data_IF_846151797564
#
_entry.id   IF_846151797564
#
_cell.length_a   1.000
_cell.length_b   1.000
_cell.length_c   1.000
_cell.angle_alpha   90.00
_cell.angle_beta   90.00
_cell.angle_gamma   90.00
#
_symmetry.space_group_name_H-M   'P 1'
#
loop_
_entity.id
_entity.type
_entity.pdbx_description
1 polymer ?
#
# COMPACT_ATOMS: atom_id res chain seq x y z
N UNK A 1 12.97 -4.25 -1.71
CA UNK A 1 13.70 -3.23 -2.30
C UNK A 1 13.11 -2.10 -1.24
N UNK A 2 13.46 -1.03 -0.81
CA UNK A 2 13.62 -0.26 0.41
C UNK A 2 13.74 1.50 -0.35
N UNK A 3 12.10 1.96 0.29
CA UNK A 3 12.20 3.67 0.12
C UNK A 3 13.35 4.58 0.22
N UNK A 4 14.63 4.14 0.68
CA UNK A 4 15.79 5.10 1.03
C UNK A 4 16.91 5.20 0.31
N UNK A 5 16.14 3.96 -0.71
CA UNK A 5 17.40 3.22 -1.70
C UNK A 5 17.42 4.45 -2.45
N UNK A 6 19.11 5.38 -2.68
CA UNK A 6 19.54 6.76 -3.15
C UNK A 6 19.06 6.24 -4.62
N UNK A 7 19.18 5.28 -5.51
CA UNK A 7 19.27 5.27 -6.38
C UNK A 7 17.75 5.51 -7.41
N UNK A 8 16.68 5.28 -6.17
CA UNK A 8 15.03 5.56 -6.78
C UNK A 8 14.36 6.76 -5.84
N UNK A 9 14.91 7.14 -4.46
CA UNK A 9 14.21 7.78 -3.68
C UNK A 9 13.75 9.51 -5.03
N UNK A 10 14.93 9.83 -5.27
CA UNK A 10 14.79 11.23 -6.41
C UNK A 10 13.76 11.20 -7.73
N UNK A 11 13.39 9.60 -7.97
CA UNK A 11 12.68 9.96 -9.19
C UNK A 11 11.25 10.27 -8.85
N UNK A 12 10.80 11.41 -9.82
CA UNK A 12 9.22 12.02 -9.33
C UNK A 12 8.25 10.57 -9.59
N UNK A 13 7.45 10.80 -8.62
CA UNK A 13 6.14 9.91 -8.71
C UNK A 13 5.19 10.00 -9.85
N UNK A 14 4.97 11.69 -9.92
CA UNK A 14 4.32 11.84 -11.45
C UNK A 14 4.65 12.81 -11.72
N UNK A 15 4.53 13.03 -13.14
CA UNK A 15 4.65 14.60 -14.02
C UNK A 15 3.82 15.63 -14.08
N UNK A 16 4.13 16.21 -13.02
CA UNK A 16 3.25 17.76 -12.70
C UNK A 16 2.92 18.12 -13.59
N UNK A 17 3.27 17.99 -14.75
CA UNK A 17 3.18 18.85 -16.44
C UNK A 17 2.23 18.21 -17.09
N UNK A 18 2.14 16.58 -16.63
CA UNK A 18 0.84 15.77 -17.63
C UNK A 18 -0.12 16.08 -17.10
N UNK A 19 0.14 16.16 -15.07
CA UNK A 19 -1.51 15.72 -14.79
C UNK A 19 -1.73 17.27 -15.13
N UNK A 20 -1.52 18.83 -14.98
CA UNK A 20 -2.07 20.13 -15.14
C UNK A 20 -2.47 19.54 -16.30
N UNK A 21 -1.59 19.38 -17.57
CA UNK A 21 -2.22 19.35 -18.59
C UNK A 21 -3.61 18.58 -18.59
N UNK A 22 -3.93 17.13 -18.53
CA UNK A 22 -4.60 16.81 -18.35
C UNK A 22 -5.87 16.84 -17.68
N UNK A 23 -5.85 17.94 -16.73
CA UNK A 23 -6.46 18.35 -15.65
C UNK A 23 -7.42 19.49 -16.57
N UNK A 24 -6.59 20.60 -17.09
CA UNK A 24 -7.13 21.33 -18.31
C UNK A 24 -7.58 20.82 -19.01
N UNK A 25 -7.04 19.45 -19.63
CA UNK A 25 -8.03 19.39 -20.94
C UNK A 25 -9.34 18.52 -20.10
N UNK A 26 -9.36 18.43 -19.10
CA UNK A 26 -11.02 18.28 -18.56
C UNK A 26 -11.62 19.13 -18.13
N UNK A 27 -11.19 20.08 -18.41
CA UNK A 27 -11.83 21.81 -18.37
C UNK A 27 -11.71 22.95 -17.05
N UNK A 28 -10.48 22.11 -16.38
CA UNK A 28 -10.11 23.13 -15.01
C UNK A 28 -9.21 24.12 -15.70
N UNK A 29 -9.54 25.30 -14.70
CA UNK A 29 -8.45 26.41 -14.55
C UNK A 29 -7.12 25.53 -14.43
N UNK A 30 -5.67 26.52 -14.68
CA UNK A 30 -4.56 26.55 -14.70
C UNK A 30 -4.20 26.24 -12.63
N UNK A 31 -5.41 27.39 -11.99
CA UNK A 31 -5.32 27.71 -10.18
C UNK A 31 -5.53 26.05 -9.82
N UNK A 32 -7.12 25.82 -10.28
CA UNK A 32 -7.99 24.41 -9.90
C UNK A 32 -6.53 23.31 -10.37
N UNK A 33 -6.36 22.72 -11.47
CA UNK A 33 -5.88 21.69 -11.66
C UNK A 33 -4.15 21.76 -10.98
N UNK A 34 -3.74 23.08 -10.09
CA UNK A 34 -2.46 23.21 -9.52
C UNK A 34 -2.34 23.06 -7.90
N UNK A 35 -3.37 23.37 -7.53
CA UNK A 35 -4.53 23.02 -6.45
C UNK A 35 -4.65 21.70 -5.83
N UNK A 36 -4.48 20.83 -7.11
CA UNK A 36 -5.23 19.59 -7.02
C UNK A 36 -3.67 18.65 -6.43
N UNK A 37 -2.30 19.46 -6.39
CA UNK A 37 -0.83 19.17 -6.51
C UNK A 37 -0.58 19.68 -4.68
N UNK A 38 -0.30 18.52 -4.01
CA UNK A 38 0.39 19.47 -2.49
C UNK A 38 2.08 19.89 -3.37
N UNK A 39 2.45 21.09 -3.07
CA UNK A 39 3.90 21.48 -3.43
C UNK A 39 4.61 20.95 -2.42
N UNK A 40 5.53 19.89 -2.26
CA UNK A 40 6.74 19.54 -1.54
C UNK A 40 8.06 20.11 -2.39
N UNK A 41 8.52 20.61 -1.54
CA UNK A 41 9.59 21.11 -1.80
C UNK A 41 10.84 20.61 -2.81
N UNK A 42 10.77 19.40 -2.56
CA UNK A 42 12.05 18.54 -3.14
C UNK A 42 10.81 17.91 -3.90
N UNK A 43 9.35 18.11 -4.75
CA UNK A 43 8.33 17.91 -5.57
C UNK A 43 7.87 16.01 -4.96
N UNK A 44 7.12 15.35 -5.24
CA UNK A 44 6.19 14.68 -5.25
C UNK A 44 7.55 13.39 -5.69
N UNK A 45 8.31 12.56 -5.03
CA UNK A 45 9.45 11.57 -5.59
C UNK A 45 8.92 10.38 -4.75
N UNK A 46 9.56 9.43 -4.82
CA UNK A 46 9.26 8.11 -4.59
C UNK A 46 9.81 8.19 -3.20
N UNK A 47 10.99 8.69 -2.95
CA UNK A 47 11.11 8.95 -1.50
C UNK A 47 10.13 9.20 -0.60
N UNK A 48 8.92 10.26 -1.06
CA UNK A 48 7.92 10.68 -0.48
C UNK A 48 6.83 9.84 -0.21
N UNK A 49 6.38 9.56 -1.16
CA UNK A 49 4.94 8.72 -1.51
C UNK A 49 5.39 7.50 -1.63
N UNK A 50 6.39 7.06 -1.75
CA UNK A 50 6.26 5.68 -2.75
C UNK A 50 6.93 4.15 -1.66
N UNK A 51 6.11 4.63 -0.74
CA UNK A 51 6.12 3.42 0.12
C UNK A 51 4.82 2.01 -0.50
N UNK A 52 4.36 3.20 -1.12
CA UNK A 52 2.67 2.38 -2.16
C UNK A 52 3.39 1.73 -3.21
N UNK A 53 4.23 2.54 -3.99
CA UNK A 53 4.40 1.79 -5.20
C UNK A 53 5.62 0.64 -4.96
N UNK A 54 6.26 0.72 -3.73
CA UNK A 54 7.18 -0.48 -3.00
C UNK A 54 6.83 -1.65 -2.73
N UNK A 55 5.73 -1.36 -2.24
CA UNK A 55 4.74 -2.58 -1.52
C UNK A 55 3.99 -3.24 -2.45
N UNK A 56 3.55 -2.42 -3.81
CA UNK A 56 3.64 -3.06 -5.28
C UNK A 56 4.35 -4.14 -6.02
N UNK A 57 5.43 -3.59 -5.66
CA UNK A 57 6.73 -4.00 -6.05
C UNK A 57 6.98 -5.43 -5.43
N UNK A 58 6.99 -5.32 -4.06
CA UNK A 58 7.39 -6.50 -3.42
C UNK A 58 6.24 -7.63 -3.38
N UNK A 59 4.70 -7.17 -4.35
CA UNK A 59 3.62 -7.92 -3.99
C UNK A 59 4.24 -8.62 -5.43
N UNK A 60 4.23 -8.35 -6.47
CA UNK A 60 4.65 -8.96 -7.65
C UNK A 60 6.12 -9.52 -7.48
N UNK A 61 7.03 -9.09 -6.89
CA UNK A 61 8.21 -9.73 -6.44
C UNK A 61 7.99 -11.40 -5.68
N UNK A 62 6.84 -11.00 -4.66
CA UNK A 62 6.73 -12.55 -3.76
C UNK A 62 5.51 -13.17 -4.53
N UNK A 63 4.53 -13.20 -5.69
CA UNK A 63 3.40 -13.07 -6.13
C UNK A 63 3.89 -13.91 -7.86
N UNK A 64 4.61 -12.63 -8.66
CA UNK A 64 4.83 -12.70 -9.62
C UNK A 64 5.70 -13.91 -10.07
N UNK A 65 5.54 -14.96 -11.13
CA UNK A 65 6.59 -15.61 -11.34
C UNK A 65 7.71 -15.16 -12.12
N UNK A 66 8.80 -15.47 -11.55
CA UNK A 66 10.32 -14.90 -12.18
C UNK A 66 10.38 -14.49 -13.58
N UNK A 67 9.65 -13.47 -14.14
CA UNK A 67 9.87 -13.01 -15.18
C UNK A 67 11.23 -11.86 -15.23
N UNK A 68 11.97 -12.41 -16.21
CA UNK A 68 13.86 -11.61 -16.23
C UNK A 68 13.96 -10.24 -15.80
N UNK A 69 12.48 -9.55 -15.91
CA UNK A 69 12.99 -7.92 -15.15
C UNK A 69 12.00 -8.02 -14.08
N UNK A 70 13.05 -7.96 -12.60
CA UNK A 70 12.14 -7.28 -11.59
C UNK A 70 11.50 -6.39 -11.29
N UNK A 71 10.05 -6.23 -11.16
CA UNK A 71 9.33 -5.04 -11.09
C UNK A 71 9.86 -4.40 -9.80
N UNK A 72 10.78 -2.97 -10.45
CA UNK A 72 10.82 -2.16 -9.47
C UNK A 72 10.12 -0.66 -9.41
N UNK A 73 9.50 -0.21 -7.70
CA UNK A 73 9.40 0.82 -8.18
C UNK A 73 9.30 2.04 -9.72
N UNK A 74 10.14 2.21 -9.88
CA UNK A 74 10.52 2.76 -10.90
C UNK A 74 9.88 2.48 -12.11
N UNK A 75 9.98 1.36 -12.38
CA UNK A 75 9.37 0.47 -13.25
C UNK A 75 8.05 0.56 -13.44
N UNK A 76 7.27 0.52 -12.48
CA UNK A 76 5.79 0.34 -11.89
C UNK A 76 5.51 2.05 -11.94
N UNK A 77 6.34 3.03 -11.42
CA UNK A 77 5.82 4.23 -11.98
C UNK A 77 5.78 4.50 -13.27
N UNK A 78 6.55 4.11 -13.66
CA UNK A 78 7.04 4.64 -15.50
C UNK A 78 5.95 3.70 -16.26
N UNK A 79 5.34 2.62 -16.03
CA UNK A 79 4.14 1.91 -16.29
C UNK A 79 2.71 2.29 -16.32
N UNK A 80 2.56 2.68 -15.17
CA UNK A 80 1.72 3.53 -14.27
C UNK A 80 1.11 4.92 -14.84
N UNK A 81 2.89 5.53 -15.71
CA UNK A 81 2.74 7.25 -16.67
C UNK A 81 1.84 6.77 -17.78
N UNK A 82 2.60 5.23 -18.19
CA UNK A 82 2.27 4.86 -19.80
C UNK A 82 0.76 4.19 -19.62
N UNK A 83 0.36 3.66 -19.07
CA UNK A 83 -0.81 3.64 -18.74
C UNK A 83 -2.29 4.21 -18.22
N UNK A 84 -1.66 5.71 -17.82
CA UNK A 84 -2.64 6.65 -17.92
C UNK A 84 -2.98 6.47 -16.12
N UNK A 85 -2.67 5.99 -15.29
CA UNK A 85 -3.29 5.58 -14.50
C UNK A 85 -3.14 6.02 -12.72
N UNK A 86 -3.07 7.97 -13.16
CA UNK A 86 -2.97 9.12 -12.32
C UNK A 86 -3.86 9.28 -12.89
N UNK A 87 -5.40 9.64 -11.85
CA UNK A 87 -6.22 10.69 -11.90
C UNK A 87 -5.85 11.95 -12.23
N UNK A 88 -6.78 12.68 -12.94
CA UNK A 88 -6.12 14.07 -13.31
C UNK A 88 -6.37 15.25 -12.20
N UNK A 89 -6.73 14.35 -10.84
CA UNK A 89 -6.78 15.46 -9.26
C UNK A 89 -5.91 15.25 -8.49
N UNK A 90 -4.64 14.13 -9.06
CA UNK A 90 -4.10 12.83 -7.89
C UNK A 90 -4.98 12.24 -6.58
N UNK A 91 -5.82 12.20 -6.91
CA UNK A 91 -6.99 11.88 -5.77
C UNK A 91 -6.66 9.89 -5.83
N UNK A 92 -6.10 9.09 -4.67
CA UNK A 92 -6.84 8.01 -4.39
C UNK A 92 -6.35 7.20 -6.06
N UNK A 93 -5.26 6.85 -5.51
CA UNK A 93 -4.72 5.66 -6.53
C UNK A 93 -4.88 4.21 -6.06
N UNK A 94 -5.53 4.07 -5.20
CA UNK A 94 -5.32 3.10 -4.26
C UNK A 94 -5.80 1.49 -5.16
N UNK A 95 -7.49 1.60 -5.66
CA UNK A 95 -8.15 1.01 -6.52
C UNK A 95 -7.27 0.95 -7.95
N UNK A 96 -6.47 1.81 -8.76
CA UNK A 96 -5.62 1.95 -9.95
C UNK A 96 -4.53 1.30 -10.07
N UNK A 97 -3.94 1.34 -8.92
CA UNK A 97 -2.65 0.47 -8.43
C UNK A 97 -2.83 -1.03 -7.98
N UNK A 98 -4.20 -1.33 -7.99
CA UNK A 98 -4.38 -2.72 -8.06
C UNK A 98 -4.78 -3.30 -9.37
N UNK A 99 -4.88 -2.24 -10.36
CA UNK A 99 -5.54 -2.63 -12.10
C UNK A 99 -3.92 -2.53 -12.63
N UNK A 100 -3.01 -1.71 -11.87
CA UNK A 100 -1.56 -1.85 -12.42
C UNK A 100 -0.81 -3.13 -12.35
N UNK A 101 -1.00 -3.67 -11.10
CA UNK A 101 -0.64 -4.65 -10.39
C UNK A 101 -1.25 -6.07 -11.95
N UNK A 102 -2.78 -5.99 -11.74
CA UNK A 102 -3.09 -6.86 -12.41
C UNK A 102 -2.09 -7.23 -14.10
N UNK A 103 -2.38 -5.75 -15.10
CA UNK A 103 -1.73 -5.44 -16.01
C UNK A 103 -0.49 -5.65 -16.43
N UNK A 104 0.40 -5.34 -15.60
CA UNK A 104 1.91 -5.90 -15.33
C UNK A 104 2.56 -7.20 -15.03
N UNK A 105 1.22 -7.68 -14.69
CA UNK A 105 1.41 -9.38 -14.44
C UNK A 105 1.37 -9.86 -15.81
N UNK A 106 0.07 -9.66 -16.71
CA UNK A 106 -0.55 -10.00 -17.71
C UNK A 106 -1.75 -11.20 -16.65
N UNK A 107 -2.31 -10.47 -15.36
CA UNK A 107 -3.26 -10.93 -14.77
C UNK A 107 -2.55 -11.81 -13.82
N UNK A 108 -1.94 -12.71 -14.05
CA UNK A 108 -0.84 -13.58 -13.19
C UNK A 108 -1.24 -13.38 -11.43
N UNK A 109 -1.29 -11.72 -10.82
CA UNK A 109 -1.32 -11.36 -9.82
C UNK A 109 -2.79 -10.32 -9.93
N UNK A 110 -3.70 -10.13 -8.77
CA UNK A 110 -4.92 -9.67 -8.92
C UNK A 110 -4.66 -9.48 -7.49
N UNK A 111 -5.94 -7.94 -7.13
CA UNK A 111 -6.36 -7.92 -6.13
C UNK A 111 -7.95 -8.54 -5.72
N UNK A 112 -7.59 -9.11 -4.70
CA UNK A 112 -8.70 -9.88 -4.82
C UNK A 112 -9.52 -9.45 -3.35
N UNK A 113 -9.56 -9.19 -2.43
CA UNK A 113 -9.93 -7.96 -1.38
C UNK A 113 -9.88 -6.96 -1.32
N UNK A 114 -10.23 -6.23 -0.88
CA UNK A 114 -10.21 -5.21 -0.29
C UNK A 114 -10.95 -4.28 1.08
N UNK A 115 -10.49 -3.93 2.44
CA UNK A 115 -11.26 -3.56 3.26
C UNK A 115 -10.72 -1.54 3.36
N UNK A 116 -11.54 -0.68 3.13
CA UNK A 116 -10.96 0.48 3.55
C UNK A 116 -11.61 0.96 4.91
N UNK A 117 -10.97 1.51 5.77
CA UNK A 117 -11.09 2.20 6.69
C UNK A 117 -10.58 3.70 7.27
N UNK A 118 -11.83 4.48 7.57
CA UNK A 118 -11.56 5.72 7.38
C UNK A 118 -11.14 6.24 8.98
N UNK A 119 -9.79 6.28 8.45
CA UNK A 119 -9.10 6.32 10.34
C UNK A 119 -8.82 7.74 10.37
N UNK A 120 -9.47 8.75 11.64
CA UNK A 120 -9.83 10.07 11.55
C UNK A 120 -10.91 10.06 11.79
N UNK A 121 -11.68 9.89 10.79
CA UNK A 121 -12.98 9.93 10.82
C UNK A 121 -13.86 10.08 12.21
N UNK A 122 -14.82 10.77 13.00
CA UNK A 122 -15.22 10.71 14.17
C UNK A 122 -16.36 9.81 14.15
N UNK A 123 -16.51 9.51 13.37
CA UNK A 123 -18.02 8.10 13.29
C UNK A 123 -17.49 6.63 13.19
N UNK A 124 -16.40 6.97 12.22
CA UNK A 124 -15.58 5.36 12.12
C UNK A 124 -14.70 4.99 13.33
N UNK A 125 -14.99 3.77 13.65
CA UNK A 125 -14.40 2.76 14.72
C UNK A 125 -13.03 2.77 14.35
N UNK A 126 -12.11 2.85 15.14
CA UNK A 126 -10.64 2.72 14.91
C UNK A 126 -10.61 0.90 14.54
N UNK A 127 -9.93 0.59 13.53
CA UNK A 127 -9.59 -0.68 13.02
C UNK A 127 -7.88 -0.71 13.47
N UNK A 128 -7.33 -2.23 14.01
CA UNK A 128 -6.27 -2.76 13.74
C UNK A 128 -6.11 -4.24 13.75
N UNK A 129 -4.80 -4.61 13.66
CA UNK A 129 -4.73 -5.88 12.63
C UNK A 129 -5.26 -6.55 13.95
N UNK A 130 -5.56 -6.69 15.21
CA UNK A 130 -6.51 -7.79 16.25
C UNK A 130 -7.84 -7.14 15.85
N UNK A 131 -8.57 -6.63 14.84
CA UNK A 131 -9.44 -6.13 15.03
C UNK A 131 -10.04 -6.01 13.59
N UNK A 132 -9.55 -6.11 12.73
CA UNK A 132 -10.01 -6.00 11.06
C UNK A 132 -10.28 -7.25 10.50
N UNK A 133 -11.26 -7.90 10.11
CA UNK A 133 -11.38 -9.05 9.80
C UNK A 133 -10.74 -10.17 8.24
N UNK A 134 -10.49 -8.84 7.55
CA UNK A 134 -9.56 -9.70 6.75
C UNK A 134 -8.16 -9.85 7.18
N UNK A 135 -7.59 -9.06 7.91
CA UNK A 135 -6.28 -9.07 8.18
C UNK A 135 -6.12 -9.93 9.59
N UNK A 136 -7.00 -10.27 10.47
CA UNK A 136 -6.96 -11.28 11.28
C UNK A 136 -7.46 -13.20 10.46
N UNK A 137 -8.42 -13.01 9.46
CA UNK A 137 -8.27 -14.32 8.54
C UNK A 137 -7.20 -14.74 7.78
N UNK A 138 -6.90 -13.65 7.25
CA UNK A 138 -5.39 -13.84 7.01
C UNK A 138 -4.11 -14.54 7.47
N UNK A 139 -4.27 -13.38 8.90
CA UNK A 139 -2.81 -14.23 10.06
C UNK A 139 -3.46 -14.90 10.91
N UNK A 140 -4.47 -15.83 10.80
CA UNK A 140 -5.44 -17.11 11.08
C UNK A 140 -4.74 -18.30 10.13
N UNK A 141 -4.21 -18.35 8.95
CA UNK A 141 -3.84 -19.36 7.86
C UNK A 141 -2.20 -19.76 8.81
N UNK A 142 -1.82 -20.79 8.21
CA UNK A 142 -0.20 -21.18 8.30
C UNK A 142 0.31 -20.38 7.22
N UNK A 143 1.54 -20.32 7.37
CA UNK A 143 2.58 -19.87 6.43
C UNK A 143 2.39 -20.35 5.11
N UNK A 144 2.39 -21.89 5.13
CA UNK A 144 2.39 -22.18 3.80
C UNK A 144 0.89 -21.99 3.02
N UNK A 145 0.10 -21.90 3.73
CA UNK A 145 -1.31 -21.60 2.90
C UNK A 145 -1.67 -20.12 2.79
N UNK A 146 -0.73 -18.91 2.83
CA UNK A 146 -0.03 -17.86 2.26
C UNK A 146 1.08 -17.85 1.28
N UNK A 147 1.17 -18.70 0.81
CA UNK A 147 2.29 -18.59 -0.66
C UNK A 147 1.69 -17.84 -1.84
N UNK A 148 0.42 -18.10 -1.63
CA UNK A 148 -0.27 -17.41 -3.26
C UNK A 148 -0.86 -16.04 -2.63
N UNK A 149 -0.67 -15.31 -1.50
CA UNK A 149 -1.31 -14.11 -0.92
C UNK A 149 -0.07 -13.55 -0.25
N UNK A 150 -0.61 -12.67 -0.38
CA UNK A 150 -0.20 -11.01 0.36
C UNK A 150 -1.20 -9.89 0.88
N UNK A 151 -0.91 -9.60 2.39
CA UNK A 151 -1.31 -8.80 2.49
C UNK A 151 -0.95 -7.10 2.70
N UNK A 152 -1.21 -6.42 1.84
CA UNK A 152 -1.02 -4.63 2.22
C UNK A 152 -1.64 -4.12 2.98
N UNK A 153 -1.01 -3.41 3.98
CA UNK A 153 -1.59 -2.77 4.87
C UNK A 153 -1.71 -0.70 4.58
N UNK A 154 -2.50 0.08 5.18
CA UNK A 154 -1.92 1.48 5.06
C UNK A 154 -2.10 2.21 6.59
N UNK A 155 -1.18 2.47 6.82
CA UNK A 155 -1.44 3.19 8.07
C UNK A 155 -1.61 4.81 7.30
N UNK A 156 -1.97 5.48 8.88
CA UNK A 156 -1.52 6.63 8.93
C UNK A 156 -2.99 7.54 8.23
N UNK A 157 -3.28 8.71 7.52
CA UNK A 157 -4.70 9.31 7.54
C UNK A 157 -5.30 8.62 6.54
N UNK A 158 -6.24 9.31 6.54
CA UNK A 158 -7.18 8.63 5.31
C UNK A 158 -7.12 9.49 4.05
N UNK A 159 -6.39 10.72 4.03
CA UNK A 159 -5.67 11.24 2.41
C UNK A 159 -4.42 10.43 2.07
N UNK A 160 -4.82 9.69 1.07
CA UNK A 160 -3.48 9.10 0.49
C UNK A 160 -1.96 9.43 -0.24
N UNK A 161 -2.28 10.91 0.02
CA UNK A 161 -1.57 12.17 -0.61
C UNK A 161 -0.51 12.65 1.07
N UNK A 162 -1.55 12.22 1.96
CA UNK A 162 -0.55 12.88 2.95
C UNK A 162 -0.26 12.18 4.13
N UNK A 163 0.49 12.11 5.17
CA UNK A 163 0.96 11.20 6.37
C UNK A 163 0.35 9.92 6.09
N UNK A 164 0.16 9.08 4.45
CA UNK A 164 -0.35 7.70 4.99
C UNK A 164 1.00 7.19 4.70
N UNK A 165 0.91 5.62 5.18
CA UNK A 165 1.88 4.94 4.96
C UNK A 165 1.95 3.46 4.67
N UNK A 166 2.59 2.59 3.92
CA UNK A 166 1.99 1.25 3.11
C UNK A 166 2.79 0.11 3.70
N UNK A 167 2.86 -0.89 4.24
CA UNK A 167 3.45 -2.17 4.62
C UNK A 167 2.46 -3.20 4.13
N UNK A 168 3.84 -4.02 4.16
CA UNK A 168 3.20 -5.95 4.02
C UNK A 168 3.46 -6.62 4.80
N UNK A 169 2.16 -7.39 5.71
CA UNK A 169 2.33 -8.19 6.28
C UNK A 169 3.25 -9.51 6.24
N UNK A 170 4.02 -9.35 6.82
CA UNK A 170 5.22 -10.06 6.51
C UNK A 170 4.71 -11.74 6.44
N UNK A 171 4.65 -12.50 5.10
CA UNK A 171 3.57 -13.67 5.12
C UNK A 171 4.09 -14.64 5.90
N UNK A 172 5.66 -14.93 6.18
CA UNK A 172 6.22 -15.78 6.75
C UNK A 172 6.08 -15.75 8.56
N UNK A 173 5.60 -14.62 8.81
CA UNK A 173 4.89 -14.36 10.30
C UNK A 173 4.09 -15.99 11.31
N UNK A 174 4.84 -15.70 12.51
CA UNK A 174 4.22 -16.74 13.16
C UNK A 174 3.25 -16.25 14.16
N UNK A 175 3.16 -14.83 14.09
CA UNK A 175 2.06 -13.95 15.38
C UNK A 175 0.96 -14.19 15.38
N UNK A 176 0.27 -14.46 16.41
CA UNK A 176 -1.43 -14.97 16.64
C UNK A 176 -1.88 -14.06 15.71
N UNK A 177 -3.33 -14.50 15.15
CA UNK A 177 -3.94 -13.17 14.84
C UNK A 177 -4.68 -12.39 15.67
N UNK A 178 -4.85 -12.24 17.22
CA UNK A 178 -4.75 -11.50 18.37
C UNK A 178 -3.76 -10.59 18.79
N UNK A 179 -2.68 -10.41 17.79
CA UNK A 179 -1.65 -9.38 18.35
C UNK A 179 -1.60 -8.33 17.52
N UNK A 180 -2.36 -6.96 18.21
CA UNK A 180 -2.34 -6.04 17.64
C UNK A 180 -1.10 -5.70 16.82
N UNK A 181 0.40 -5.51 17.38
CA UNK A 181 2.08 -5.47 16.68
C UNK A 181 2.01 -6.47 15.87
N UNK A 182 1.44 -6.03 14.56
CA UNK A 182 1.94 -6.86 13.52
C UNK A 182 3.41 -7.10 13.11
N UNK A 183 3.90 -8.04 12.94
CA UNK A 183 5.22 -8.00 12.02
C UNK A 183 4.89 -7.50 10.76
N UNK A 184 5.39 -7.11 10.42
CA UNK A 184 5.94 -6.27 8.77
C UNK A 184 6.77 -5.84 7.97
N UNK A 185 6.56 -6.47 6.15
CA UNK A 185 8.13 -6.23 5.87
C UNK A 185 7.34 -4.50 5.34
N UNK A 186 8.36 -3.50 5.89
CA UNK A 186 7.98 -2.17 5.87
C UNK A 186 8.95 -1.46 4.60
N UNK A 187 8.94 -0.79 3.42
CA UNK A 187 9.54 0.02 2.74
C UNK A 187 10.75 1.05 3.43
N UNK A 188 9.98 1.06 4.20
CA UNK A 188 10.94 2.31 5.02
C UNK A 188 11.69 1.78 5.81
N UNK A 189 12.00 0.90 6.37
CA UNK A 189 12.95 -0.35 7.22
C UNK A 189 14.01 0.26 7.09
N UNK A 190 15.00 0.77 7.89
CA UNK A 190 16.38 1.51 7.89
C UNK A 190 17.03 0.10 7.71
N UNK A 191 18.58 0.54 6.98
CA UNK A 191 19.41 -0.03 6.30
C UNK A 191 20.70 -0.99 7.47
N UNK A 192 20.41 -1.85 7.45
CA UNK A 192 21.46 -2.42 8.63
C UNK A 192 20.53 -3.18 9.43
N UNK A 193 19.40 -2.93 9.67
CA UNK A 193 18.25 -3.68 10.52
C UNK A 193 18.03 -4.98 10.51
N UNK A 194 18.23 -5.93 11.58
CA UNK A 194 17.55 -7.10 10.95
C UNK A 194 17.12 -7.34 12.41
N UNK A 195 16.44 -8.44 12.13
CA UNK A 195 15.47 -9.05 12.85
C UNK A 195 13.76 -8.71 12.65
N UNK A 196 12.81 -9.17 13.81
CA UNK A 196 10.92 -8.56 13.62
C UNK A 196 11.20 -7.07 13.60
N UNK A 197 10.63 -6.81 12.78
CA UNK A 197 10.29 -5.16 12.56
C UNK A 197 8.56 -4.95 12.66
N UNK A 198 7.70 -4.44 13.12
CA UNK A 198 6.11 -4.65 13.50
C UNK A 198 5.94 -2.80 12.98
N UNK A 199 4.86 -3.20 13.08
CA UNK A 199 3.71 -1.62 12.64
C UNK A 199 4.15 -0.92 14.13
N UNK A 200 4.16 -0.89 15.02
CA UNK A 200 5.21 -0.10 15.51
C UNK A 200 6.32 0.59 15.55
N UNK A 201 6.61 -0.23 15.24
CA UNK A 201 8.34 0.22 14.94
C UNK A 201 8.60 1.08 13.69
N UNK A 202 7.18 0.77 12.76
CA UNK A 202 7.03 1.27 11.06
C UNK A 202 6.92 3.09 11.75
N UNK A 203 5.61 2.72 12.61
CA UNK A 203 4.79 4.37 12.76
C UNK A 203 6.13 5.19 13.74
N UNK A 204 6.84 4.61 14.78
CA UNK A 204 7.87 5.73 15.19
C UNK A 204 8.97 6.09 14.26
N UNK A 205 8.76 5.15 13.16
CA UNK A 205 10.21 5.51 12.30
C UNK A 205 9.49 6.48 11.29
N UNK A 206 8.70 6.06 10.80
CA UNK A 206 7.79 7.35 10.00
C UNK A 206 7.48 8.55 10.57
N UNK A 207 6.84 8.54 12.04
CA UNK A 207 6.77 9.65 12.58
C UNK A 207 7.88 10.76 13.49
N UNK A 208 9.22 10.13 13.10
CA UNK A 208 10.30 11.07 12.68
C UNK A 208 10.33 12.21 12.22
N UNK A 209 9.52 12.25 10.87
CA UNK A 209 8.93 13.25 10.20
C UNK A 209 8.15 14.12 10.89
N UNK A 210 8.57 15.51 11.14
CA UNK A 210 7.44 16.18 11.70
C UNK A 210 6.37 16.60 11.41
N UNK A 211 5.94 16.79 10.48
CA UNK A 211 5.01 17.13 9.23
C UNK A 211 3.92 15.47 9.46
N UNK A 212 4.69 14.54 8.92
CA UNK A 212 3.83 13.12 9.51
C UNK A 212 3.02 13.23 10.88
N UNK A 213 4.27 13.48 11.75
CA UNK A 213 3.64 13.55 13.15
C UNK A 213 2.44 14.44 13.59
N UNK A 214 2.84 15.78 13.06
CA UNK A 214 1.74 16.47 13.22
C UNK A 214 -0.02 16.33 12.54
N UNK A 215 0.18 15.47 11.35
CA UNK A 215 -0.95 15.11 10.77
C UNK A 215 -1.57 13.73 11.52
N UNK A 216 -0.65 13.08 11.96
CA UNK A 216 -0.96 11.99 12.72
C UNK A 216 -1.86 12.43 14.17
N UNK A 217 -1.00 13.34 14.86
CA UNK A 217 -1.47 14.02 16.15
C UNK A 217 -3.03 14.81 16.52
N UNK A 218 -2.84 15.67 14.74
CA UNK A 218 -4.48 16.66 14.50
C UNK A 218 -5.35 15.34 14.22
N UNK A 219 -5.14 13.98 13.79
CA UNK A 219 -6.46 13.13 12.85
C UNK A 219 -6.15 12.32 14.00
N UNK A 220 -5.72 11.76 15.25
CA UNK A 220 -6.02 11.34 16.60
C UNK A 220 -5.83 9.72 16.23
N UNK A 221 -4.38 9.42 15.25
CA UNK A 221 -3.77 8.44 14.74
C UNK A 221 -3.14 7.72 16.13
N UNK A 222 -3.12 6.64 15.91
CA UNK A 222 -2.36 5.46 16.44
C UNK A 222 -1.11 4.47 16.12
N UNK A 223 -0.50 4.05 16.57
CA UNK A 223 0.97 3.55 16.21
C UNK A 223 0.32 2.56 15.08
N UNK A 224 -0.63 1.78 15.69
CA UNK A 224 -0.65 0.70 15.31
C UNK A 224 -1.96 0.39 14.60
N UNK A 225 -2.63 1.79 14.21
CA UNK A 225 -4.09 1.68 13.43
C UNK A 225 -3.64 1.66 11.74
N UNK A 226 -4.75 1.19 11.72
CA UNK A 226 -4.88 0.60 10.12
C UNK A 226 -5.94 1.46 9.58
N UNK A 227 -5.50 2.00 8.09
CA UNK A 227 -6.37 2.61 7.39
C UNK A 227 -6.75 2.05 6.15
N UNK A 228 -6.33 1.10 5.64
CA UNK A 228 -6.90 -0.13 5.07
C UNK A 228 -6.06 -1.09 4.93
N UNK A 229 -6.93 -2.55 4.12
CA UNK A 229 -6.17 -4.17 4.22
C UNK A 229 -6.55 -4.00 2.10
N UNK A 230 -5.66 -4.42 1.58
CA UNK A 230 -5.60 -5.46 0.44
C UNK A 230 -4.62 -6.25 0.29
N UNK A 231 -6.00 -7.45 -0.10
CA UNK A 231 -5.32 -8.68 -0.47
C UNK A 231 -4.90 -8.78 -1.51
N UNK A 232 -3.72 -9.21 -1.95
CA UNK A 232 -3.34 -9.57 -3.04
C UNK A 232 -3.51 -10.80 -3.66
N UNK A 233 -3.26 -11.79 -4.64
CA UNK A 233 -3.23 -13.26 -4.81
C UNK A 233 -2.92 -13.66 -5.90
N UNK A 234 -2.18 -14.78 -6.62
CA UNK A 234 -1.95 -15.44 -7.33
C UNK A 234 -3.14 -16.18 -8.15
N UNK A 235 -2.88 -15.41 -9.75
CA UNK A 235 -4.17 -15.86 -10.06
C UNK A 235 -4.20 -17.42 -10.77
N UNK A 236 -5.07 -18.46 -10.68
CA UNK A 236 -4.93 -19.63 -11.39
C UNK A 236 -5.31 -19.93 -12.87
N UNK A 237 -4.29 -19.81 -13.78
CA UNK A 237 -3.86 -19.82 -15.07
C UNK A 237 -4.88 -20.73 -15.97
N UNK A 238 -5.87 -21.30 -15.29
CA UNK A 238 -6.97 -22.03 -15.83
C UNK A 238 -8.05 -21.62 -15.94
N UNK A 239 -8.33 -20.67 -14.90
CA UNK A 239 -10.06 -20.09 -14.27
C UNK A 239 -9.53 -18.91 -14.56
N UNK A 240 -8.53 -18.37 -14.43
CA UNK A 240 -8.01 -16.63 -14.14
C UNK A 240 -8.48 -16.31 -12.77
N UNK A 241 -8.80 -17.02 -11.86
CA UNK A 241 -9.35 -16.17 -10.50
C UNK A 241 -8.43 -16.46 -10.03
N UNK A 242 -8.71 -15.32 -8.88
CA UNK A 242 -7.74 -15.43 -7.46
C UNK A 242 -7.62 -16.83 -6.89
N UNK A 243 -6.36 -17.15 -6.39
CA UNK A 243 -6.14 -19.01 -5.66
C UNK A 243 -6.13 -18.20 -4.26
N UNK A 244 -7.62 -18.19 -3.97
CA UNK A 244 -7.75 -17.98 -1.93
C UNK A 244 -7.39 -18.88 -1.29
N UNK A 245 -7.04 -20.00 -1.39
CA UNK A 245 -6.73 -21.47 -0.37
C UNK A 245 -8.40 -21.40 0.29
N UNK A 246 -7.81 -21.73 1.66
CA UNK A 246 -8.40 -21.57 2.34
C UNK A 246 -9.12 -20.34 3.57
N UNK A 247 -8.53 -18.60 2.66
CA UNK A 247 -8.69 -17.66 3.17
C UNK A 247 -10.16 -17.30 2.98
N UNK A 248 -11.33 -17.56 2.50
CA UNK A 248 -12.39 -17.93 2.24
C UNK A 248 -13.24 -17.96 3.39
N UNK A 249 -12.94 -19.34 3.96
CA UNK A 249 -13.50 -19.93 5.21
C UNK A 249 -13.20 -19.31 6.51
N UNK A 250 -11.83 -18.73 6.59
CA UNK A 250 -10.93 -18.08 7.16
C UNK A 250 -11.77 -16.86 8.04
N UNK A 251 -12.02 -16.10 6.73
CA UNK A 251 -12.59 -14.54 6.73
C UNK A 251 -14.10 -14.87 6.97
N UNK A 252 -14.79 -15.88 6.43
CA UNK A 252 -16.05 -15.87 6.89
C UNK A 252 -16.47 -16.03 8.39
N UNK A 253 -15.52 -16.64 9.39
CA UNK A 253 -15.89 -17.16 10.72
C UNK A 253 -15.26 -15.95 11.76
N UNK A 254 -14.28 -15.08 10.79
CA UNK A 254 -14.02 -13.56 11.57
C UNK A 254 -15.33 -12.45 11.41
N UNK A 255 -16.23 -13.04 9.95
CA UNK A 255 -17.20 -12.10 10.06
C UNK A 255 -18.26 -12.57 10.75
N UNK A 256 -18.57 -13.93 11.16
CA UNK A 256 -19.47 -14.28 11.96
C UNK A 256 -19.16 -14.10 13.55
N UNK A 257 -18.11 -13.87 13.91
CA UNK A 257 -17.35 -13.70 15.64
C UNK A 257 -17.60 -11.56 16.05
#
# INVERSE_FOLDING_TARGET
MRQDDPRWARDLMWNRRRVIRAARAGGMSRSEAESLLWDYPDGNSIGNEGCQLTCLAMVLHLLAAPRRSAWTPRTLNRAAHEGLFYTLSGLGMNTLYADLVSEVSDGAVQLAIGENFLPGEKTWKPAYCDTAPLVRAYRSLAPGDRAGLVLMLKTGTYDDTMASHYVLLDPNSVQPPGDRDAEVLDPAMPAGRSGRWTLSDSARWITQDPDIRREWRKAGIGDTQVGGAWLFARCDRATGRPALGALPAAWAAELAS
#
